data_IF_556372889713
#
_entry.id   IF_556372889713
#
_cell.length_a   1.000
_cell.length_b   1.000
_cell.length_c   1.000
_cell.angle_alpha   90.00
_cell.angle_beta   90.00
_cell.angle_gamma   90.00
#
_symmetry.space_group_name_H-M   'P 1'
#
loop_
_entity.id
_entity.type
_entity.pdbx_description
1 polymer ?
#
# COMPACT_ATOMS: atom_id res chain seq x y z
N UNK A 1 -36.58 -24.02 75.30
CA UNK A 1 -36.00 -22.89 74.38
C UNK A 1 -34.51 -23.28 73.96
N UNK A 2 -34.52 -23.38 72.01
CA UNK A 2 -33.16 -23.27 71.40
C UNK A 2 -33.38 -23.59 69.93
N UNK A 3 -33.68 -22.82 69.13
CA UNK A 3 -33.99 -23.08 67.56
C UNK A 3 -32.46 -23.78 66.74
N UNK A 4 -32.71 -24.21 65.70
CA UNK A 4 -31.68 -24.88 64.87
C UNK A 4 -31.74 -23.98 63.63
N UNK A 5 -30.64 -23.41 63.14
CA UNK A 5 -29.89 -22.40 62.63
C UNK A 5 -29.24 -23.06 61.54
N UNK A 6 -29.63 -23.38 60.25
CA UNK A 6 -29.12 -23.89 58.78
C UNK A 6 -28.56 -22.68 58.35
N UNK A 7 -27.42 -22.61 57.95
CA UNK A 7 -27.06 -21.61 57.10
C UNK A 7 -26.67 -22.02 55.83
N UNK A 8 -27.45 -21.93 54.79
CA UNK A 8 -27.02 -22.20 53.29
C UNK A 8 -26.15 -20.86 52.61
N UNK A 9 -24.99 -21.39 52.61
CA UNK A 9 -23.67 -21.10 51.52
C UNK A 9 -23.78 -20.86 50.38
N UNK A 10 -24.19 -19.88 49.65
CA UNK A 10 -24.11 -20.03 48.12
C UNK A 10 -23.20 -19.69 46.92
N UNK A 11 -22.38 -20.63 46.59
CA UNK A 11 -20.96 -20.16 45.67
C UNK A 11 -21.79 -19.74 44.98
N UNK A 12 -21.25 -18.48 44.50
CA UNK A 12 -21.55 -17.79 43.04
C UNK A 12 -20.23 -18.32 41.84
N UNK A 13 -20.53 -18.86 41.24
CA UNK A 13 -19.50 -19.55 39.94
C UNK A 13 -19.26 -17.96 39.12
N UNK A 14 -18.04 -17.80 39.08
CA UNK A 14 -17.58 -16.02 37.78
C UNK A 14 -16.95 -17.74 36.90
N UNK A 15 -18.32 -17.10 35.49
CA UNK A 15 -17.28 -17.29 33.92
C UNK A 15 -16.93 -16.59 33.52
N UNK A 16 -15.61 -16.17 33.71
CA UNK A 16 -14.66 -15.04 32.52
C UNK A 16 -14.36 -16.28 31.14
N UNK A 17 -15.67 -15.14 30.24
CA UNK A 17 -15.79 -15.64 29.47
C UNK A 17 -14.03 -15.09 27.97
N UNK A 18 -13.52 -15.49 27.96
CA UNK A 18 -11.98 -14.93 27.08
C UNK A 18 -12.72 -14.61 25.75
N UNK A 19 -13.03 -13.29 25.08
CA UNK A 19 -13.46 -12.96 23.87
C UNK A 19 -11.85 -13.01 23.29
N UNK A 20 -12.00 -14.38 22.33
CA UNK A 20 -10.73 -14.38 21.21
C UNK A 20 -11.14 -13.58 19.68
N UNK A 21 -10.04 -12.57 20.53
CA UNK A 21 -10.32 -11.77 18.56
C UNK A 21 -9.45 -12.56 17.83
N UNK A 22 -10.10 -12.78 16.41
CA UNK A 22 -9.69 -13.77 15.66
C UNK A 22 -8.73 -12.97 14.76
N UNK A 23 -7.46 -13.30 15.36
CA UNK A 23 -5.99 -13.08 14.36
C UNK A 23 -6.49 -12.55 13.36
N UNK A 24 -6.16 -11.41 13.58
CA UNK A 24 -6.33 -10.69 11.22
C UNK A 24 -4.98 -11.66 10.83
N UNK A 25 -5.97 -12.65 9.92
CA UNK A 25 -4.79 -13.74 9.25
C UNK A 25 -3.65 -12.67 7.76
N UNK A 26 -2.91 -12.29 8.00
CA UNK A 26 -1.70 -11.35 7.54
C UNK A 26 -1.55 -12.26 6.60
N UNK A 27 -2.38 -12.26 5.51
CA UNK A 27 -2.41 -12.59 3.74
C UNK A 27 -0.35 -12.70 3.55
N UNK A 28 0.44 -13.83 3.71
CA UNK A 28 1.88 -13.43 3.15
C UNK A 28 1.88 -13.08 1.81
N UNK A 29 1.87 -11.62 1.50
CA UNK A 29 2.53 -11.21 0.34
C UNK A 29 3.85 -11.60 -0.49
N UNK A 30 3.12 -12.59 -1.59
CA UNK A 30 5.08 -13.02 -2.07
C UNK A 30 5.65 -12.28 -2.87
N UNK A 31 6.45 -11.76 -2.89
CA UNK A 31 7.56 -11.26 -3.67
C UNK A 31 7.39 -11.57 -5.27
N UNK A 32 7.11 -10.49 -6.07
CA UNK A 32 7.07 -11.07 -7.73
C UNK A 32 7.44 -9.96 -8.14
N UNK A 33 7.71 -10.06 -9.75
CA UNK A 33 8.06 -9.54 -11.04
C UNK A 33 7.19 -8.37 -11.21
N UNK A 34 7.13 -7.19 -11.22
CA UNK A 34 6.46 -6.91 -11.84
C UNK A 34 6.09 -6.33 -13.45
N UNK A 35 7.57 -6.13 -13.38
CA UNK A 35 7.81 -5.66 -15.15
C UNK A 35 9.36 -5.98 -15.52
N UNK A 36 9.68 -6.41 -16.68
CA UNK A 36 11.11 -6.21 -16.70
C UNK A 36 11.51 -6.25 -18.32
N UNK A 37 12.72 -5.56 -19.07
CA UNK A 37 13.06 -6.28 -20.07
C UNK A 37 14.59 -6.27 -20.34
N UNK A 38 15.39 -6.82 -19.22
CA UNK A 38 16.63 -7.79 -18.88
C UNK A 38 16.85 -8.45 -20.46
N UNK A 39 16.01 -9.26 -20.57
CA UNK A 39 15.95 -10.02 -21.54
C UNK A 39 16.14 -9.83 -22.93
N UNK A 40 15.61 -8.36 -22.82
CA UNK A 40 15.65 -7.86 -24.61
C UNK A 40 17.08 -7.61 -25.14
N UNK A 41 17.24 -6.82 -26.23
CA UNK A 41 18.42 -7.32 -27.09
C UNK A 41 19.35 -6.28 -26.48
N UNK A 42 20.70 -5.75 -26.56
CA UNK A 42 21.20 -4.10 -26.19
C UNK A 42 21.08 -3.89 -27.29
N UNK A 43 20.63 -2.70 -26.78
CA UNK A 43 20.49 -1.05 -27.97
C UNK A 43 21.96 -0.11 -27.59
N UNK A 44 22.61 -0.47 -26.94
CA UNK A 44 23.95 0.37 -26.48
C UNK A 44 24.26 0.49 -25.31
N UNK A 45 24.72 1.55 -24.83
CA UNK A 45 25.06 1.54 -23.70
C UNK A 45 25.18 3.27 -23.37
N UNK A 46 24.71 3.90 -22.09
CA UNK A 46 24.72 5.09 -21.57
C UNK A 46 25.35 5.42 -20.67
N UNK A 47 26.26 6.57 -20.68
CA UNK A 47 27.36 6.90 -20.16
C UNK A 47 26.95 7.44 -18.81
N UNK A 48 27.59 7.15 -17.59
CA UNK A 48 27.54 7.95 -16.11
C UNK A 48 27.78 9.24 -16.32
N UNK A 49 27.70 9.77 -17.42
CA UNK A 49 27.72 11.78 -17.33
C UNK A 49 26.11 12.49 -17.21
N UNK A 50 25.51 11.51 -17.32
CA UNK A 50 24.10 11.84 -17.54
C UNK A 50 23.19 11.28 -16.14
N UNK A 51 22.13 12.21 -15.44
CA UNK A 51 21.06 11.46 -14.82
C UNK A 51 20.68 10.92 -15.77
N UNK A 52 19.64 10.12 -15.42
CA UNK A 52 18.86 9.03 -16.54
C UNK A 52 17.68 9.23 -15.56
N UNK A 53 16.02 8.64 -16.12
CA UNK A 53 14.72 8.79 -15.82
C UNK A 53 13.92 7.71 -16.71
N UNK A 54 13.48 6.66 -16.24
CA UNK A 54 13.15 5.28 -16.82
C UNK A 54 11.52 5.78 -16.42
N UNK A 55 10.91 5.91 -17.24
CA UNK A 55 8.94 6.09 -17.03
C UNK A 55 8.54 4.57 -17.29
N UNK A 56 8.01 3.85 -15.86
CA UNK A 56 7.01 2.98 -15.66
C UNK A 56 5.76 3.04 -15.50
N UNK A 57 4.67 2.71 -15.68
CA UNK A 57 3.63 2.24 -15.36
C UNK A 57 2.67 1.43 -14.69
N UNK A 58 2.33 1.44 -13.81
CA UNK A 58 1.57 0.16 -12.49
C UNK A 58 0.46 -0.50 -13.55
N UNK A 59 -0.09 -1.26 -12.96
CA UNK A 59 -1.09 -2.53 -13.23
C UNK A 59 -2.36 -2.31 -12.74
N UNK A 60 -3.47 -2.51 -12.70
CA UNK A 60 -4.40 -2.45 -12.42
C UNK A 60 -5.16 -2.63 -10.81
N UNK A 61 -4.32 -3.59 -10.16
CA UNK A 61 -4.32 -3.57 -8.76
C UNK A 61 -5.18 -2.69 -8.08
N UNK A 62 -6.50 -2.58 -7.37
CA UNK A 62 -7.20 -1.17 -6.97
C UNK A 62 -6.43 -0.76 -5.47
N UNK A 63 -5.77 -2.16 -4.74
CA UNK A 63 -4.96 -1.54 -3.47
C UNK A 63 -3.26 -1.06 -3.98
N UNK A 64 -3.26 -0.83 -4.82
CA UNK A 64 -1.86 -0.70 -5.07
C UNK A 64 -0.71 -1.89 -5.47
N UNK A 65 0.64 -1.26 -5.11
CA UNK A 65 1.59 -2.05 -5.02
C UNK A 65 2.66 -1.65 -4.21
N UNK A 66 3.53 -2.38 -3.45
CA UNK A 66 4.60 -1.91 -2.54
C UNK A 66 5.94 -2.43 -3.47
N UNK A 67 6.95 -1.79 -3.97
CA UNK A 67 7.89 -1.59 -5.08
C UNK A 67 8.68 -1.77 -4.19
N UNK A 68 9.66 -3.34 -4.45
CA UNK A 68 10.80 -3.75 -3.46
C UNK A 68 12.19 -3.84 -3.88
N UNK A 69 12.38 -3.94 -4.56
CA UNK A 69 13.74 -3.50 -5.33
C UNK A 69 13.83 -3.51 -6.95
N UNK A 70 14.64 -2.89 -7.58
CA UNK A 70 15.17 -2.35 -8.90
C UNK A 70 16.36 -3.42 -9.07
N UNK A 71 16.17 -4.07 -10.45
CA UNK A 71 17.03 -4.28 -11.06
C UNK A 71 17.48 -3.81 -12.32
N UNK A 72 18.54 -3.18 -12.48
CA UNK A 72 19.67 -2.33 -13.49
C UNK A 72 20.94 -2.89 -13.60
N UNK A 73 20.77 -3.08 -15.08
CA UNK A 73 21.56 -3.85 -16.17
C UNK A 73 22.84 -2.24 -16.24
N UNK A 74 23.94 -2.78 -15.47
CA UNK A 74 25.56 -2.17 -16.12
C UNK A 74 25.87 -2.56 -17.64
N UNK A 75 26.69 -1.89 -17.82
CA UNK A 75 27.61 -2.18 -19.01
C UNK A 75 28.74 -2.60 -18.34
N UNK A 76 29.85 -2.59 -19.21
CA UNK A 76 31.28 -2.76 -18.59
C UNK A 76 31.22 -1.50 -17.41
N UNK A 77 31.87 -2.32 -15.93
CA UNK A 77 32.50 -1.49 -15.27
C UNK A 77 34.10 -1.84 -14.95
N UNK A 78 34.48 -0.36 -15.30
CA UNK A 78 36.16 -0.49 -15.39
C UNK A 78 36.78 -0.06 -14.62
N UNK A 79 36.51 0.80 -13.46
CA UNK A 79 36.97 1.11 -12.54
C UNK A 79 36.01 1.14 -10.91
N UNK A 80 36.20 0.71 -9.77
CA UNK A 80 35.35 0.37 -8.74
C UNK A 80 34.95 1.84 -8.38
N UNK A 81 34.14 2.63 -9.20
CA UNK A 81 33.18 3.97 -8.57
C UNK A 81 32.51 3.78 -7.21
N UNK A 82 32.66 4.67 -6.51
CA UNK A 82 31.89 5.07 -5.06
C UNK A 82 30.70 4.79 -5.08
N UNK A 83 30.12 4.28 -4.27
CA UNK A 83 28.75 4.26 -4.50
C UNK A 83 28.18 4.81 -4.14
N UNK A 84 29.19 5.97 -3.33
CA UNK A 84 28.29 7.23 -3.01
C UNK A 84 28.27 7.92 -4.33
N UNK A 85 28.57 7.81 -5.37
CA UNK A 85 28.46 8.62 -6.89
C UNK A 85 27.47 8.65 -7.62
N UNK A 86 26.42 7.16 -7.18
CA UNK A 86 25.17 7.49 -7.78
C UNK A 86 23.86 7.10 -6.44
N UNK A 87 23.06 7.89 -6.78
CA UNK A 87 22.07 7.54 -5.97
C UNK A 87 20.40 6.98 -7.08
N UNK A 88 19.48 5.67 -6.47
CA UNK A 88 18.60 5.39 -7.36
C UNK A 88 17.08 5.88 -6.79
N UNK A 89 16.08 6.45 -6.83
CA UNK A 89 14.81 6.54 -6.04
C UNK A 89 13.71 6.60 -7.20
N UNK A 90 12.27 6.24 -6.54
CA UNK A 90 11.34 6.44 -7.62
C UNK A 90 10.69 7.91 -7.39
N UNK A 91 9.95 8.63 -8.38
CA UNK A 91 9.20 9.83 -8.13
C UNK A 91 8.49 9.46 -9.20
N UNK A 92 7.07 10.56 -8.49
CA UNK A 92 6.28 10.46 -8.95
C UNK A 92 5.78 11.07 -10.62
N UNK A 93 5.07 11.13 -11.57
CA UNK A 93 5.10 11.97 -12.34
C UNK A 93 4.62 13.47 -12.37
N UNK A 94 5.35 14.07 -13.35
CA UNK A 94 5.05 15.64 -13.30
C UNK A 94 5.01 16.06 -14.81
N UNK A 95 3.87 16.24 -15.62
CA UNK A 95 4.24 16.70 -17.00
C UNK A 95 4.95 16.30 -18.04
N UNK A 96 5.42 14.71 -17.78
CA UNK A 96 5.72 14.08 -18.43
C UNK A 96 7.44 13.76 -18.12
N UNK A 97 7.75 14.35 -16.86
CA UNK A 97 8.95 14.58 -16.11
C UNK A 97 8.90 13.57 -14.67
N UNK A 98 9.83 13.30 -14.04
CA UNK A 98 10.19 12.95 -12.69
C UNK A 98 9.75 14.81 -11.96
N UNK A 99 8.38 14.03 -11.19
CA UNK A 99 8.08 15.53 -9.94
C UNK A 99 8.75 15.00 -8.13
N UNK A 100 7.86 14.38 -7.52
CA UNK A 100 8.49 14.57 -6.48
C UNK A 100 9.02 13.27 -6.21
N UNK A 101 10.07 13.10 -4.91
CA UNK A 101 10.38 11.44 -4.78
C UNK A 101 9.55 11.31 -3.73
N UNK A 102 9.22 9.76 -4.01
CA UNK A 102 8.54 8.69 -3.36
C UNK A 102 9.25 7.66 -2.09
N UNK A 103 10.41 8.15 -2.75
CA UNK A 103 11.73 6.95 -1.76
C UNK A 103 12.34 6.66 -2.67
N UNK A 104 13.76 6.30 -1.85
CA UNK A 104 15.48 6.32 -2.00
C UNK A 104 15.65 5.06 -2.16
N UNK A 105 15.99 4.24 -2.84
CA UNK A 105 16.53 2.49 -3.43
C UNK A 105 18.04 2.63 -2.36
N UNK A 106 17.86 1.66 -1.47
CA UNK A 106 19.03 1.11 -1.17
C UNK A 106 20.09 0.64 -2.19
N UNK A 107 21.44 1.18 -2.80
CA UNK A 107 22.38 0.43 -3.77
C UNK A 107 22.84 -0.78 -2.90
N UNK A 108 23.39 -1.56 -3.93
CA UNK A 108 24.78 -2.81 -3.24
C UNK A 108 25.95 -1.97 -2.40
N UNK A 109 26.41 -2.55 -1.76
CA UNK A 109 27.38 -2.46 -0.98
C UNK A 109 28.69 -1.68 -1.61
N UNK A 110 28.75 -2.39 -3.02
CA UNK A 110 29.64 -2.12 -4.15
C UNK A 110 29.42 -2.34 -5.60
N UNK A 111 30.32 -1.92 -6.09
CA UNK A 111 29.98 -1.92 -7.50
C UNK A 111 31.07 -2.75 -8.39
N UNK A 112 31.03 -3.77 -8.97
CA UNK A 112 32.08 -4.86 -9.44
C UNK A 112 32.60 -4.21 -10.43
N UNK A 113 34.19 -4.47 -10.40
CA UNK A 113 34.88 -4.17 -11.77
C UNK A 113 34.51 -5.26 -12.62
N UNK A 114 33.84 -4.81 -14.02
CA UNK A 114 33.12 -6.08 -14.65
C UNK A 114 34.00 -5.93 -16.30
N UNK A 115 34.74 -6.56 -17.00
CA UNK A 115 34.59 -6.33 -18.37
C UNK A 115 33.10 -7.15 -19.09
N UNK A 116 32.23 -7.26 -18.05
CA UNK A 116 31.15 -8.25 -18.92
C UNK A 116 30.11 -6.82 -18.52
N UNK A 117 28.41 -7.09 -19.22
CA UNK A 117 27.43 -6.49 -18.00
C UNK A 117 27.39 -6.99 -17.28
N UNK A 118 26.52 -6.24 -16.13
CA UNK A 118 26.24 -6.81 -14.99
C UNK A 118 24.84 -5.71 -14.54
N UNK A 119 24.18 -7.18 -13.85
CA UNK A 119 22.42 -6.75 -13.17
C UNK A 119 23.03 -6.20 -11.19
N UNK A 120 22.75 -5.11 -11.25
CA UNK A 120 23.25 -4.83 -9.92
C UNK A 120 21.50 -4.47 -9.13
N UNK A 121 20.89 -4.82 -8.41
CA UNK A 121 19.76 -4.73 -7.35
C UNK A 121 19.68 -3.53 -6.52
N UNK A 122 18.52 -2.76 -6.64
CA UNK A 122 18.73 -1.55 -5.93
C UNK A 122 17.27 -1.66 -5.16
N UNK A 123 17.16 -1.58 -3.78
CA UNK A 123 16.62 -2.24 -2.31
C UNK A 123 15.59 -0.97 -1.57
N UNK A 124 14.58 -1.22 -1.36
CA UNK A 124 13.65 -0.83 -0.49
C UNK A 124 13.25 -1.50 0.79
N UNK A 125 13.86 -1.33 2.10
CA UNK A 125 13.54 -1.78 2.93
C UNK A 125 11.95 -1.74 3.62
N UNK A 126 11.56 -0.64 3.54
CA UNK A 126 10.16 -0.46 3.71
C UNK A 126 9.32 -0.99 2.44
N UNK A 127 9.89 -0.59 1.24
CA UNK A 127 8.67 -0.59 0.25
C UNK A 127 8.25 0.78 0.04
N UNK A 128 8.42 0.84 -1.64
CA UNK A 128 7.98 2.43 -1.94
C UNK A 128 6.18 1.68 -2.36
N UNK A 129 5.36 2.43 -2.03
CA UNK A 129 3.74 2.25 -2.22
C UNK A 129 3.66 3.11 -3.45
N UNK A 130 3.01 2.53 -4.40
CA UNK A 130 2.51 3.06 -5.80
C UNK A 130 1.17 2.66 -5.82
N UNK A 131 0.69 3.74 -6.14
CA UNK A 131 -1.24 3.21 -6.96
C UNK A 131 -1.04 2.95 -8.53
N UNK A 132 -2.07 2.53 -8.49
CA UNK A 132 -2.60 1.30 -9.50
C UNK A 132 -2.62 2.58 -10.82
N UNK A 133 -2.19 1.62 -11.88
CA UNK A 133 -2.52 2.74 -13.36
C UNK A 133 -1.85 4.05 -13.14
N UNK A 134 -0.92 4.34 -12.55
CA UNK A 134 -0.38 5.28 -12.40
C UNK A 134 1.29 5.29 -12.80
N UNK A 135 1.58 6.18 -13.54
CA UNK A 135 3.63 6.18 -13.82
C UNK A 135 4.21 7.19 -13.05
N UNK A 136 4.94 6.30 -13.31
CA UNK A 136 6.42 6.60 -12.17
C UNK A 136 7.73 6.67 -12.77
N UNK A 137 8.48 7.57 -12.35
CA UNK A 137 9.78 7.40 -13.16
C UNK A 137 10.96 6.56 -12.08
N UNK A 138 11.54 5.61 -12.33
CA UNK A 138 13.08 5.49 -11.72
C UNK A 138 13.91 6.83 -12.36
N UNK A 139 14.41 7.49 -11.31
CA UNK A 139 15.38 8.57 -11.21
C UNK A 139 17.18 7.47 -10.82
N UNK A 140 17.80 7.87 -11.87
CA UNK A 140 19.36 7.44 -11.51
C UNK A 140 20.01 8.97 -11.25
N UNK A 141 20.67 9.43 -10.35
CA UNK A 141 21.02 10.73 -10.06
C UNK A 141 22.16 10.08 -9.72
N UNK A 142 23.54 11.17 -10.40
CA UNK A 142 24.86 11.12 -10.78
C UNK A 142 25.22 12.18 -10.32
N UNK A 143 26.04 11.98 -9.03
CA UNK A 143 26.60 13.22 -8.40
C UNK A 143 27.93 13.39 -8.65
N UNK A 144 28.87 12.57 -9.10
CA UNK A 144 30.19 12.59 -9.91
C UNK A 144 30.39 12.03 -11.60
N UNK A 145 31.16 12.95 -12.38
CA UNK A 145 30.86 11.97 -12.88
C UNK A 145 32.02 10.89 -13.41
N UNK A 146 31.62 10.03 -13.92
CA UNK A 146 32.31 8.32 -13.79
C UNK A 146 32.36 7.71 -14.71
N UNK A 147 33.43 8.30 -16.34
CA UNK A 147 33.29 8.33 -17.40
C UNK A 147 33.40 6.80 -18.03
N UNK A 148 33.67 5.98 -17.40
CA UNK A 148 34.04 4.79 -17.81
C UNK A 148 33.16 3.35 -17.44
N UNK A 149 31.98 4.40 -16.49
CA UNK A 149 30.79 3.25 -16.55
C UNK A 149 29.55 3.60 -17.55
N UNK A 150 28.61 2.57 -17.16
CA UNK A 150 27.06 2.91 -18.18
C UNK A 150 26.17 2.33 -17.79
N UNK A 151 25.05 2.44 -17.98
CA UNK A 151 23.38 1.98 -18.31
C UNK A 151 23.98 1.55 -19.79
N UNK A 152 23.40 -0.06 -19.26
CA UNK A 152 22.33 -0.78 -20.56
C UNK A 152 21.34 -0.13 -21.12
N UNK A 153 21.04 -0.13 -22.07
CA UNK A 153 19.80 0.27 -22.97
C UNK A 153 19.50 -0.38 -24.05
N UNK A 154 18.03 -0.78 -23.85
CA UNK A 154 17.71 -1.41 -25.29
C UNK A 154 16.77 -0.37 -26.43
N UNK A 155 16.80 -0.95 -27.45
CA UNK A 155 15.88 -0.36 -28.67
C UNK A 155 14.47 -0.92 -28.84
N UNK A 156 14.16 -2.05 -28.21
CA UNK A 156 13.30 -2.60 -27.87
C UNK A 156 12.33 -2.02 -27.51
N UNK A 157 11.11 -2.02 -27.26
CA UNK A 157 10.12 -1.33 -26.94
C UNK A 157 9.03 -2.82 -25.62
N UNK A 158 9.32 -3.87 -26.14
CA UNK A 158 9.11 -5.10 -25.54
C UNK A 158 9.70 -5.49 -24.23
N UNK A 159 8.49 -6.01 -23.15
CA UNK A 159 9.07 -6.19 -22.27
C UNK A 159 9.19 -7.70 -21.91
N UNK A 160 9.93 -8.36 -21.54
CA UNK A 160 10.23 -10.02 -21.16
C UNK A 160 8.52 -10.42 -20.42
N UNK A 161 8.65 -11.74 -21.12
CA UNK A 161 8.05 -12.81 -20.80
C UNK A 161 6.96 -12.89 -19.03
N UNK A 162 6.00 -13.07 -19.07
CA UNK A 162 5.50 -13.62 -17.09
C UNK A 162 5.20 -12.45 -16.42
N UNK A 163 5.39 -11.58 -16.71
CA UNK A 163 5.51 -9.94 -15.91
C UNK A 163 3.94 -9.81 -15.49
N UNK A 164 3.62 -9.01 -14.54
CA UNK A 164 2.12 -8.78 -14.05
C UNK A 164 1.60 -7.67 -14.89
N UNK A 165 -0.01 -8.06 -15.50
CA UNK A 165 -0.59 -7.67 -16.18
C UNK A 165 -0.48 -6.43 -16.00
N UNK A 166 -0.44 -5.68 -17.46
CA UNK A 166 -1.24 -3.99 -16.96
C UNK A 166 0.59 -3.19 -16.26
N UNK A 167 1.14 -3.68 -16.07
CA UNK A 167 2.50 -2.73 -16.02
C UNK A 167 3.39 -2.88 -17.18
N UNK A 168 4.02 -1.75 -17.89
CA UNK A 168 4.87 -1.81 -18.92
C UNK A 168 5.95 -0.60 -17.96
N UNK A 169 7.02 -0.48 -19.08
CA UNK A 169 7.97 0.24 -18.94
C UNK A 169 7.68 1.40 -20.35
N UNK A 170 8.10 2.52 -19.87
CA UNK A 170 8.29 3.32 -21.26
C UNK A 170 9.04 3.24 -22.43
N UNK A 171 8.84 3.49 -23.57
CA UNK A 171 9.78 3.35 -24.48
C UNK A 171 10.83 4.20 -24.90
N UNK A 172 11.14 4.84 -23.74
CA UNK A 172 12.25 6.12 -24.11
C UNK A 172 12.97 6.14 -22.46
N UNK A 173 14.01 6.66 -22.42
CA UNK A 173 14.27 7.57 -21.41
C UNK A 173 14.64 9.21 -21.88
N UNK A 174 14.54 9.30 -19.94
CA UNK A 174 14.86 10.84 -20.26
C UNK A 174 16.35 11.25 -19.91
N UNK A 175 16.69 12.08 -19.89
CA UNK A 175 18.25 12.56 -19.35
C UNK A 175 18.92 13.74 -19.67
N UNK A 176 19.61 14.58 -18.43
CA UNK A 176 20.21 15.79 -18.64
C UNK A 176 21.64 15.76 -17.79
N UNK A 177 22.50 16.33 -18.35
CA UNK A 177 23.79 16.43 -17.67
C UNK A 177 23.66 16.36 -15.59
N UNK A 178 24.61 15.12 -15.21
CA UNK A 178 24.43 15.03 -13.87
C UNK A 178 24.85 16.27 -13.12
N UNK A 179 25.18 17.42 -13.30
CA UNK A 179 25.53 18.45 -13.24
C UNK A 179 24.28 20.18 -13.52
N UNK A 180 22.98 18.87 -13.91
CA UNK A 180 22.06 20.22 -14.22
C UNK A 180 21.14 19.71 -13.91
N UNK A 181 20.42 20.97 -12.85
CA UNK A 181 19.46 20.46 -12.06
C UNK A 181 17.49 21.53 -13.24
N UNK A 182 18.59 21.23 -14.16
CA UNK A 182 17.26 22.05 -15.77
C UNK A 182 16.30 20.90 -16.03
N UNK A 183 15.94 21.09 -17.66
CA UNK A 183 14.91 20.60 -18.25
C UNK A 183 15.70 19.42 -18.73
N UNK A 184 14.64 17.74 -18.51
CA UNK A 184 15.62 16.67 -19.32
C UNK A 184 15.19 17.00 -20.88
N UNK A 185 15.83 16.23 -21.54
CA UNK A 185 15.89 16.01 -22.91
C UNK A 185 15.52 14.45 -23.03
N UNK A 186 14.91 13.94 -24.13
CA UNK A 186 13.81 12.94 -24.41
C UNK A 186 15.15 11.91 -25.09
N UNK A 187 15.07 10.24 -24.98
CA UNK A 187 16.04 9.61 -25.57
C UNK A 187 15.43 8.65 -25.97
N UNK A 188 15.88 7.78 -26.89
CA UNK A 188 14.93 6.98 -28.05
C UNK A 188 14.91 5.69 -27.75
N UNK A 189 15.78 5.03 -26.57
CA UNK A 189 16.04 3.74 -25.86
C UNK A 189 15.54 3.85 -24.61
N UNK A 190 15.29 2.26 -23.89
CA UNK A 190 14.81 2.60 -22.55
C UNK A 190 16.16 1.96 -22.06
N UNK A 191 16.21 1.96 -20.69
CA UNK A 191 17.23 1.47 -19.71
C UNK A 191 16.52 0.35 -19.70
N UNK A 192 17.69 -0.86 -19.71
CA UNK A 192 17.44 -1.96 -19.14
C UNK A 192 17.10 -2.62 -17.49
N UNK A 193 16.02 -2.60 -17.40
CA UNK A 193 15.68 -2.78 -15.96
C UNK A 193 15.00 -4.14 -15.39
N UNK A 194 14.57 -4.13 -14.09
CA UNK A 194 13.46 -5.06 -13.63
C UNK A 194 13.04 -4.93 -12.97
N UNK A 195 11.53 -4.37 -12.22
CA UNK A 195 10.93 -3.75 -11.02
C UNK A 195 10.35 -5.38 -10.18
N UNK A 196 10.44 -5.67 -9.32
CA UNK A 196 9.72 -6.48 -8.41
C UNK A 196 9.03 -5.81 -6.84
N UNK A 197 7.92 -6.26 -6.56
CA UNK A 197 7.94 -5.89 -4.94
C UNK A 197 6.47 -6.82 -4.62
N UNK A 198 5.60 -6.46 -4.38
CA UNK A 198 4.02 -7.07 -3.72
C UNK A 198 3.28 -6.43 -4.46
N UNK A 199 2.26 -6.62 -4.63
CA UNK A 199 0.68 -6.40 -4.80
C UNK A 199 -0.11 -6.71 -3.56
N UNK A 200 -0.62 -5.08 -3.50
CA UNK A 200 -1.23 -5.38 -2.22
C UNK A 200 -2.76 -5.72 -1.85
N UNK A 201 -2.92 -6.20 -1.35
CA UNK A 201 -4.54 -6.88 -0.74
C UNK A 201 -5.33 -6.03 -0.01
N UNK A 202 -6.66 -5.31 -0.92
CA UNK A 202 -7.61 -4.58 -0.79
C UNK A 202 -8.11 -4.99 0.61
N UNK A 203 -7.87 -3.30 1.36
CA UNK A 203 -8.35 -3.74 2.66
C UNK A 203 -10.07 -4.10 2.60
N UNK A 204 -10.41 -4.76 3.13
CA UNK A 204 -11.90 -4.98 3.43
C UNK A 204 -12.78 -4.01 3.30
N UNK A 205 -13.50 -3.02 2.53
CA UNK A 205 -13.99 -1.98 3.33
C UNK A 205 -15.22 -2.45 4.59
N UNK A 206 -15.09 -2.32 5.55
CA UNK A 206 -16.22 -2.77 6.13
C UNK A 206 -17.31 -1.96 6.26
N UNK A 207 -18.32 -1.99 5.06
CA UNK A 207 -19.49 -1.27 4.79
C UNK A 207 -19.96 -1.12 6.06
N UNK A 208 -20.17 -0.22 6.80
CA UNK A 208 -20.85 0.09 7.89
C UNK A 208 -22.55 -0.18 7.62
N UNK A 209 -23.14 -0.55 7.84
CA UNK A 209 -24.80 -0.89 7.24
C UNK A 209 -25.65 0.59 8.05
N UNK A 210 -26.05 1.26 7.04
CA UNK A 210 -26.28 2.58 7.16
C UNK A 210 -27.81 2.10 7.11
N UNK A 211 -28.72 3.12 7.96
CA UNK A 211 -30.42 2.65 8.13
C UNK A 211 -30.81 3.35 7.05
N UNK A 212 -30.13 3.55 5.92
CA UNK A 212 -31.14 4.26 5.03
C UNK A 212 -32.28 3.29 4.47
N UNK A 213 -33.61 3.93 4.13
CA UNK A 213 -34.40 3.03 3.97
C UNK A 213 -35.49 3.10 4.89
N UNK A 214 -35.49 3.03 6.33
CA UNK A 214 -36.20 3.59 7.50
C UNK A 214 -37.23 4.10 6.67
N UNK A 215 -38.74 4.30 6.62
CA UNK A 215 -39.22 5.80 6.71
C UNK A 215 -39.85 6.40 7.94
N UNK A 216 -39.35 7.82 7.71
CA UNK A 216 -39.27 8.67 8.84
C UNK A 216 -40.72 8.79 9.47
N UNK A 217 -41.63 7.80 10.01
CA UNK A 217 -42.72 8.32 10.92
C UNK A 217 -43.49 9.57 10.99
N UNK A 218 -43.08 10.47 11.31
CA UNK A 218 -43.10 11.58 12.30
C UNK A 218 -43.96 11.53 13.27
N UNK A 219 -43.76 11.23 14.37
CA UNK A 219 -44.36 11.39 15.75
C UNK A 219 -44.25 11.98 16.73
N UNK A 220 -45.12 13.21 17.20
CA UNK A 220 -44.66 13.77 18.33
C UNK A 220 -45.28 13.33 19.74
N UNK A 221 -44.14 12.59 20.29
CA UNK A 221 -44.25 12.17 21.92
C UNK A 221 -43.53 11.54 22.20
N UNK A 222 -42.59 11.54 22.49
CA UNK A 222 -41.69 10.27 22.95
C UNK A 222 -41.31 10.64 24.53
N UNK A 223 -42.23 9.43 25.43
CA UNK A 223 -41.66 10.11 27.09
C UNK A 223 -40.77 8.72 27.59
N UNK A 224 -40.52 7.88 26.51
CA UNK A 224 -39.16 6.82 27.17
C UNK A 224 -38.44 6.26 25.80
N UNK A 225 -36.86 6.60 26.63
CA UNK A 225 -36.18 6.05 25.44
C UNK A 225 -36.06 4.36 25.29
N UNK A 226 -36.17 4.04 24.47
CA UNK A 226 -35.81 2.28 24.23
C UNK A 226 -34.29 1.80 23.63
N UNK A 227 -33.73 1.21 23.99
CA UNK A 227 -32.42 0.60 23.83
C UNK A 227 -32.82 -0.80 23.61
N UNK A 228 -32.76 -1.52 22.19
CA UNK A 228 -32.78 -2.54 21.37
C UNK A 228 -31.38 -3.05 21.95
N UNK A 229 -31.05 -4.26 22.29
CA UNK A 229 -29.62 -4.81 21.80
C UNK A 229 -30.21 -5.34 20.39
N UNK A 230 -28.99 -5.29 19.23
CA UNK A 230 -28.83 -6.05 18.34
C UNK A 230 -27.99 -7.32 18.44
N UNK A 231 -27.85 -7.98 17.86
CA UNK A 231 -27.31 -9.23 18.25
C UNK A 231 -26.39 -9.02 15.88
N UNK A 232 -25.51 -8.49 16.23
CA UNK A 232 -24.41 -8.56 14.77
C UNK A 232 -23.98 -10.06 14.74
N UNK A 233 -24.35 -10.29 13.37
CA UNK A 233 -24.01 -11.60 12.56
C UNK A 233 -22.66 -12.02 12.38
N UNK A 234 -22.21 -12.85 12.00
CA UNK A 234 -20.26 -13.26 12.09
C UNK A 234 -19.76 -12.02 10.79
N UNK A 235 -18.25 -11.50 11.50
CA UNK A 235 -18.10 -10.29 10.87
C UNK A 235 -17.32 -10.83 9.71
N UNK A 236 -17.40 -12.27 9.17
CA UNK A 236 -16.25 -12.55 8.18
C UNK A 236 -17.15 -12.05 6.50
N UNK A 237 -18.91 -11.93 6.97
CA UNK A 237 -19.16 -11.25 5.43
C UNK A 237 -19.87 -10.07 5.65
N UNK A 238 -19.74 -9.18 6.82
CA UNK A 238 -19.99 -8.38 6.98
C UNK A 238 -21.44 -8.47 8.39
N UNK A 239 -21.92 -7.39 9.08
CA UNK A 239 -23.26 -7.60 10.38
C UNK A 239 -24.25 -7.18 9.30
N UNK A 240 -24.80 -8.12 8.94
CA UNK A 240 -26.28 -8.58 8.74
C UNK A 240 -27.45 -8.61 9.82
N UNK A 241 -28.05 -7.47 9.89
CA UNK A 241 -29.79 -7.49 11.24
C UNK A 241 -30.45 -8.62 10.45
N UNK A 242 -30.39 -9.67 11.42
CA UNK A 242 -31.06 -11.23 10.77
C UNK A 242 -32.68 -11.05 11.05
N UNK A 243 -32.81 -9.95 12.28
CA UNK A 243 -34.14 -10.03 13.09
C UNK A 243 -34.35 -8.77 13.73
N UNK A 244 -35.34 -7.91 13.27
CA UNK A 244 -35.85 -6.83 14.92
C UNK A 244 -37.14 -7.54 15.14
N UNK A 245 -37.91 -8.56 15.45
CA UNK A 245 -38.69 -8.70 15.98
C UNK A 245 -39.89 -7.80 16.60
N UNK A 246 -40.49 -7.29 16.41
CA UNK A 246 -41.13 -6.30 17.33
C UNK A 246 -42.87 -6.43 17.41
N UNK A 247 -43.05 -6.95 18.74
CA UNK A 247 -44.46 -7.25 19.36
C UNK A 247 -44.98 -6.28 20.01
N UNK A 248 -45.87 -5.01 19.41
CA UNK A 248 -46.60 -4.59 20.02
C UNK A 248 -47.81 -4.23 19.73
N UNK A 249 -48.63 -4.79 20.59
CA UNK A 249 -50.21 -4.63 20.69
C UNK A 249 -50.77 -3.16 19.84
N UNK A 250 -50.54 -2.88 18.47
CA UNK A 250 -51.31 -1.75 18.12
C UNK A 250 -50.95 -0.44 17.85
N UNK A 251 -49.79 0.27 17.97
CA UNK A 251 -49.19 1.35 17.54
C UNK A 251 -47.84 0.93 16.91
N UNK A 252 -47.36 1.70 15.73
CA UNK A 252 -46.18 1.72 14.97
C UNK A 252 -44.87 2.43 15.60
N UNK A 253 -43.74 2.48 15.59
CA UNK A 253 -42.88 3.11 16.26
C UNK A 253 -42.05 3.42 15.21
N UNK A 254 -40.71 4.70 15.66
CA UNK A 254 -39.61 5.32 14.87
C UNK A 254 -38.43 4.47 15.58
N UNK A 255 -37.32 4.92 14.77
CA UNK A 255 -36.59 4.10 15.33
C UNK A 255 -35.41 5.42 15.01
N UNK A 256 -34.31 5.97 15.58
CA UNK A 256 -33.68 6.59 15.61
C UNK A 256 -32.09 6.01 15.72
N UNK A 257 -31.20 5.46 14.97
CA UNK A 257 -30.08 5.45 15.00
C UNK A 257 -29.00 6.36 15.57
N UNK A 258 -28.19 6.73 16.53
CA UNK A 258 -27.55 7.92 16.68
C UNK A 258 -25.65 7.23 16.64
N UNK A 259 -25.32 7.04 15.14
CA UNK A 259 -24.13 6.52 15.41
C UNK A 259 -23.09 7.73 15.75
N UNK A 260 -22.40 7.32 17.09
CA UNK A 260 -21.27 7.83 18.14
C UNK A 260 -19.60 7.43 16.81
N UNK A 261 -19.25 8.41 16.36
CA UNK A 261 -18.24 8.26 15.76
C UNK A 261 -16.94 8.00 16.91
N UNK A 262 -16.13 7.29 17.32
CA UNK A 262 -15.03 7.17 18.30
C UNK A 262 -13.54 7.71 17.63
N UNK A 263 -13.77 9.35 18.34
CA UNK A 263 -12.63 9.74 18.30
C UNK A 263 -11.08 8.76 18.24
N UNK A 264 -10.54 8.91 17.21
CA UNK A 264 -9.40 8.42 16.56
C UNK A 264 -7.67 8.65 17.25
N UNK A 265 -8.52 8.90 18.19
CA UNK A 265 -7.29 9.93 19.37
C UNK A 265 -7.48 9.67 21.00
N UNK A 266 -8.71 8.76 21.69
CA UNK A 266 -8.94 9.09 22.73
C UNK A 266 -8.17 8.18 23.44
N UNK A 267 -7.19 8.25 24.67
CA UNK A 267 -6.72 7.15 25.73
C UNK A 267 -8.08 6.15 25.95
N UNK A 268 -8.05 4.79 26.23
CA UNK A 268 -9.15 3.88 27.01
C UNK A 268 -9.88 4.21 28.00
N UNK A 269 -9.32 5.26 28.99
CA UNK A 269 -10.04 5.99 29.89
C UNK A 269 -11.49 6.79 29.50
N UNK A 270 -11.20 7.44 28.33
CA UNK A 270 -11.93 8.84 28.36
C UNK A 270 -13.28 8.21 27.17
N UNK A 271 -13.05 7.19 26.68
CA UNK A 271 -14.35 6.96 25.99
C UNK A 271 -16.00 6.26 26.48
N UNK A 272 -15.43 6.11 27.98
CA UNK A 272 -16.61 6.09 28.49
C UNK A 272 -17.55 7.04 29.01
N UNK A 273 -17.71 8.11 28.74
CA UNK A 273 -17.87 9.20 29.13
C UNK A 273 -18.88 9.90 28.45
N UNK A 274 -19.14 10.05 27.44
CA UNK A 274 -19.53 10.64 26.57
C UNK A 274 -20.63 10.70 25.16
N UNK A 275 -21.29 9.40 25.60
CA UNK A 275 -22.42 9.08 24.82
C UNK A 275 -23.96 9.22 26.00
N UNK A 276 -23.91 10.47 27.52
CA UNK A 276 -24.85 10.00 28.36
C UNK A 276 -24.69 11.93 28.47
N UNK A 277 -25.82 12.56 27.40
CA UNK A 277 -25.88 13.97 28.19
C UNK A 277 -27.37 14.43 27.22
N UNK A 278 -28.50 14.75 28.16
CA UNK A 278 -29.63 14.78 27.30
C UNK A 278 -29.66 16.05 26.51
#
# INVERSE_FOLDING_TARGET
>A
MRRPGIALLALALLAVVFATTPAEQANAQTPQTFVANLGQSDGGASPLANDYAQAFTTGSNSAGYSLRSVDVEFGVITSSFSSSSLTASIHAESGGSPGSSLGTLTKPASFPVSSSAQTLTFTSSAGIDLAANTTYFLVIDISSDEPFSNLRITNSDAEDSGQLAGWSIGDGTLFRAFSSTGTWNTGTSSLKLGLDGVSKTPVPVTTLVSSTGQSQSVFNGLTHDHAQAFTTGSAVNGYTVTGATWSLLGSPMRISVRTCRSPSTATPAESRARCWAP
#
